data_IF_903204516719
#
_entry.id   IF_903204516719
#
_cell.length_a   1.000
_cell.length_b   1.000
_cell.length_c   1.000
_cell.angle_alpha   90.00
_cell.angle_beta   90.00
_cell.angle_gamma   90.00
#
_symmetry.space_group_name_H-M   'P 1'
#
loop_
_entity.id
_entity.type
_entity.pdbx_description
1 polymer ?
#
# COMPACT_ATOMS: atom_id res chain seq x y z
N UNK A 1 73.88 -10.73 -6.75
CA UNK A 1 72.75 -12.09 -6.48
C UNK A 1 72.45 -11.77 -5.39
N UNK A 2 71.55 -11.62 -5.36
CA UNK A 2 70.28 -12.35 -5.93
C UNK A 2 68.53 -11.62 -5.74
N UNK A 3 67.96 -11.91 -6.74
CA UNK A 3 66.61 -11.02 -7.63
C UNK A 3 65.63 -11.63 -5.95
N UNK A 4 64.53 -10.78 -6.40
CA UNK A 4 63.23 -10.71 -6.14
C UNK A 4 62.12 -10.35 -5.94
N UNK A 5 61.80 -9.09 -6.80
CA UNK A 5 60.17 -9.39 -7.22
C UNK A 5 59.18 -8.80 -6.27
N UNK A 6 58.62 -7.53 -6.27
CA UNK A 6 57.28 -7.34 -6.42
C UNK A 6 56.08 -8.16 -5.74
N UNK A 7 55.43 -7.84 -4.67
CA UNK A 7 54.05 -8.00 -4.40
C UNK A 7 53.32 -7.13 -4.32
N UNK A 8 52.97 -5.86 -4.45
CA UNK A 8 51.67 -4.89 -3.91
C UNK A 8 50.71 -5.37 -4.18
N UNK A 9 50.02 -6.05 -3.21
CA UNK A 9 48.48 -6.65 -3.04
C UNK A 9 47.68 -5.45 -2.88
N UNK A 10 47.56 -4.87 -4.35
CA UNK A 10 46.68 -3.94 -4.57
C UNK A 10 45.30 -5.33 -4.27
N UNK A 11 45.33 -5.18 -2.81
CA UNK A 11 43.47 -5.46 -2.27
C UNK A 11 42.18 -4.79 -3.09
N UNK A 12 41.83 -4.81 -4.19
CA UNK A 12 40.40 -4.17 -4.60
C UNK A 12 39.54 -4.84 -4.32
N UNK A 13 38.53 -3.85 -3.36
CA UNK A 13 38.05 -4.84 -2.18
C UNK A 13 36.66 -4.32 -3.43
N UNK A 14 35.62 -5.41 -3.26
CA UNK A 14 34.93 -5.47 -4.61
C UNK A 14 33.55 -4.56 -4.09
N UNK A 15 33.65 -3.43 -5.33
CA UNK A 15 32.13 -2.67 -5.27
C UNK A 15 31.13 -3.49 -5.56
N UNK A 16 30.42 -3.68 -4.52
CA UNK A 16 29.08 -3.67 -4.20
C UNK A 16 28.63 -3.42 -3.10
N UNK A 17 27.99 -2.75 -2.79
CA UNK A 17 27.08 -2.33 -1.50
C UNK A 17 26.36 -3.01 -1.50
N UNK A 18 25.75 -4.31 -0.77
CA UNK A 18 24.87 -5.18 -0.88
C UNK A 18 23.62 -4.11 -0.25
N UNK A 19 22.79 -4.20 -1.36
CA UNK A 19 21.10 -3.64 -1.27
C UNK A 19 20.66 -4.61 -0.59
N UNK A 20 20.44 -4.34 0.90
CA UNK A 20 19.32 -5.08 1.52
C UNK A 20 18.48 -4.73 1.76
N UNK A 21 16.90 -5.14 1.24
CA UNK A 21 15.57 -5.07 0.92
C UNK A 21 14.83 -6.09 1.86
N UNK A 22 14.34 -5.47 2.91
CA UNK A 22 13.42 -6.39 3.63
C UNK A 22 12.05 -5.70 3.43
N UNK A 23 10.50 -5.99 4.48
CA UNK A 23 9.42 -5.37 4.62
C UNK A 23 9.44 -5.41 6.37
N UNK A 24 9.14 -4.29 6.74
CA UNK A 24 8.77 -4.08 8.26
C UNK A 24 7.23 -3.29 8.09
N UNK A 25 6.83 -3.06 9.53
CA UNK A 25 5.76 -2.12 9.94
C UNK A 25 5.60 -1.50 10.78
N UNK A 26 5.38 -0.28 10.07
CA UNK A 26 5.46 1.08 10.45
C UNK A 26 4.12 1.71 11.07
N UNK A 27 3.77 2.18 12.37
CA UNK A 27 3.15 3.27 12.74
C UNK A 27 3.37 4.67 12.36
N UNK A 28 2.25 5.42 11.42
CA UNK A 28 2.17 6.72 11.29
C UNK A 28 1.63 7.51 13.10
N UNK A 29 0.97 6.99 13.46
CA UNK A 29 0.47 7.53 15.02
C UNK A 29 2.14 8.06 15.97
N UNK A 30 2.94 6.72 15.47
CA UNK A 30 3.93 6.64 16.52
C UNK A 30 5.48 7.19 16.23
N UNK A 31 5.26 7.49 14.54
CA UNK A 31 6.48 7.55 14.01
C UNK A 31 7.52 6.25 14.24
N UNK A 32 7.58 5.49 14.28
CA UNK A 32 7.99 4.04 14.58
C UNK A 32 7.99 2.97 13.49
N UNK A 33 8.69 2.39 13.77
CA UNK A 33 8.98 0.47 13.26
C UNK A 33 8.26 -0.13 13.94
N UNK A 34 7.60 -1.05 13.87
CA UNK A 34 7.12 -1.99 14.94
C UNK A 34 7.69 -3.12 15.34
N UNK A 35 8.03 -3.64 16.97
CA UNK A 35 8.52 -4.63 16.87
C UNK A 35 7.59 -5.59 18.08
N UNK A 36 7.55 -6.84 17.23
CA UNK A 36 6.83 -7.90 17.58
C UNK A 36 7.09 -8.96 18.94
N UNK A 37 7.35 -8.11 20.02
CA UNK A 37 8.03 -8.90 21.44
C UNK A 37 6.89 -10.08 21.84
N UNK A 38 5.19 -9.91 21.78
CA UNK A 38 4.23 -10.31 22.50
C UNK A 38 3.15 -10.22 21.26
N UNK A 39 2.31 -11.07 21.21
CA UNK A 39 1.20 -10.72 20.56
C UNK A 39 0.02 -9.57 20.62
N UNK A 40 0.76 -9.22 21.82
CA UNK A 40 0.17 -7.87 22.88
C UNK A 40 0.88 -6.57 23.44
N UNK A 41 2.37 -7.09 22.79
CA UNK A 41 2.91 -5.94 23.45
C UNK A 41 4.21 -5.61 22.26
N UNK A 42 4.30 -4.47 21.95
CA UNK A 42 5.10 -3.99 20.94
C UNK A 42 6.12 -2.91 21.80
N UNK A 43 6.93 -3.01 20.62
CA UNK A 43 8.06 -1.78 21.58
C UNK A 43 8.85 -1.24 20.11
N UNK A 44 9.37 -0.01 20.25
CA UNK A 44 10.06 0.65 19.01
C UNK A 44 11.25 0.95 18.82
N UNK A 45 11.85 0.17 18.17
CA UNK A 45 13.91 0.44 18.07
C UNK A 45 14.21 0.26 16.29
N UNK A 46 14.38 0.94 15.34
CA UNK A 46 15.08 1.00 14.05
C UNK A 46 15.75 -0.31 13.75
N UNK A 47 17.06 -1.01 14.94
CA UNK A 47 17.62 -2.14 14.90
C UNK A 47 16.76 -3.32 15.33
N UNK A 48 15.70 -3.47 16.07
CA UNK A 48 15.08 -4.59 16.60
C UNK A 48 13.53 -4.95 15.52
N UNK A 49 13.34 -3.64 14.42
CA UNK A 49 12.13 -4.03 13.72
C UNK A 49 11.86 -5.31 13.04
N UNK A 50 10.29 -5.53 13.48
CA UNK A 50 10.04 -7.22 12.75
C UNK A 50 10.55 -7.26 11.14
N UNK A 51 11.81 -7.62 10.36
CA UNK A 51 11.88 -7.68 9.31
C UNK A 51 11.07 -9.14 8.91
N UNK A 52 10.39 -8.64 7.69
CA UNK A 52 9.80 -9.70 6.86
C UNK A 52 10.24 -10.16 5.74
N UNK A 53 10.56 -11.01 5.07
CA UNK A 53 11.38 -11.62 3.65
C UNK A 53 10.01 -11.47 2.98
N UNK A 54 8.89 -11.09 3.12
CA UNK A 54 7.85 -11.08 2.09
C UNK A 54 6.82 -10.03 2.85
N UNK A 55 6.46 -9.65 1.66
CA UNK A 55 5.06 -8.21 1.67
C UNK A 55 3.81 -8.71 2.50
N UNK A 56 3.85 -10.04 2.21
CA UNK A 56 3.00 -10.65 2.36
C UNK A 56 2.53 -11.12 4.36
N UNK A 57 3.79 -11.60 4.30
CA UNK A 57 3.81 -11.37 6.13
C UNK A 57 3.63 -9.93 6.83
N UNK A 58 4.14 -8.92 6.14
CA UNK A 58 4.21 -7.23 6.78
C UNK A 58 2.59 -6.96 6.85
N UNK A 59 1.71 -7.21 5.47
CA UNK A 59 0.61 -7.13 5.94
C UNK A 59 -0.52 -7.49 6.55
N UNK A 60 0.25 -9.03 6.99
CA UNK A 60 -0.93 -9.74 7.98
C UNK A 60 -0.22 -9.28 9.14
N UNK A 61 1.17 -8.95 9.33
CA UNK A 61 1.10 -8.46 11.08
C UNK A 61 0.61 -7.07 10.75
N UNK A 62 0.60 -6.00 9.81
CA UNK A 62 0.12 -4.72 10.29
C UNK A 62 -1.26 -5.04 9.96
N UNK A 63 -2.31 -5.72 9.72
CA UNK A 63 -3.36 -5.65 9.66
C UNK A 63 -3.83 -6.19 10.89
N UNK A 64 -3.33 -6.99 12.05
CA UNK A 64 -3.22 -7.46 13.23
C UNK A 64 -3.47 -6.34 14.23
N UNK A 65 -2.70 -5.51 14.05
CA UNK A 65 -2.78 -3.62 14.67
C UNK A 65 -4.17 -3.20 14.61
N UNK A 66 -5.02 -3.35 13.76
CA UNK A 66 -5.95 -2.61 13.11
C UNK A 66 -5.54 -1.53 11.90
N UNK A 67 -5.87 -1.89 11.01
CA UNK A 67 -5.22 -1.14 9.42
C UNK A 67 -5.43 0.37 9.89
N UNK A 68 -5.76 1.05 10.80
CA UNK A 68 -5.97 2.39 10.93
C UNK A 68 -4.79 2.79 11.29
N UNK A 69 -4.00 2.15 12.20
CA UNK A 69 -2.56 2.38 13.08
C UNK A 69 -1.46 2.06 12.37
N UNK A 70 -1.26 1.26 11.67
CA UNK A 70 -0.11 0.28 11.19
C UNK A 70 0.07 0.02 9.32
N UNK A 71 1.28 0.43 9.00
CA UNK A 71 1.08 0.06 7.16
C UNK A 71 1.89 -0.79 7.23
N UNK A 72 2.28 -1.91 6.23
CA UNK A 72 3.43 -2.39 5.67
C UNK A 72 4.39 -1.28 4.62
N UNK A 73 6.08 -1.27 5.14
CA UNK A 73 6.78 -0.41 4.76
C UNK A 73 7.92 -1.29 3.75
N UNK A 74 8.18 -1.01 2.74
CA UNK A 74 9.70 -1.77 2.37
C UNK A 74 10.91 -0.70 2.62
N UNK A 75 11.78 -1.27 3.18
CA UNK A 75 13.28 -0.96 3.92
C UNK A 75 14.26 -1.39 2.61
N UNK A 76 15.11 -0.15 2.42
CA UNK A 76 16.26 -0.65 1.51
C UNK A 76 17.06 0.05 2.41
N UNK A 77 18.29 -0.59 2.35
CA UNK A 77 19.57 -0.33 3.10
C UNK A 77 20.60 -0.12 1.80
N UNK A 78 20.87 1.07 1.58
CA UNK A 78 22.37 1.22 0.86
C UNK A 78 23.25 2.13 1.71
N UNK A 79 24.90 1.47 1.71
CA UNK A 79 25.73 2.13 2.02
C UNK A 79 25.76 2.82 3.26
N UNK A 80 24.64 2.60 4.55
CA UNK A 80 24.23 2.66 5.60
C UNK A 80 23.07 4.42 5.56
N UNK A 81 22.58 4.36 4.11
CA UNK A 81 21.39 5.27 4.15
C UNK A 81 19.94 3.80 4.47
N UNK A 82 18.88 4.89 5.02
CA UNK A 82 18.29 4.02 5.25
C UNK A 82 16.89 4.52 4.27
N UNK A 83 16.14 3.84 3.09
CA UNK A 83 14.91 4.03 2.52
C UNK A 83 13.54 3.26 3.18
N UNK A 84 12.49 4.25 3.39
CA UNK A 84 11.92 3.65 3.93
C UNK A 84 10.29 4.06 2.71
N UNK A 85 9.85 3.08 2.12
CA UNK A 85 8.56 3.24 1.58
C UNK A 85 7.56 2.70 1.50
N UNK A 86 6.10 3.56 2.22
CA UNK A 86 4.49 2.91 1.97
C UNK A 86 4.54 2.41 1.45
N UNK A 87 3.55 0.99 1.49
CA UNK A 87 3.03 0.07 0.88
C UNK A 87 1.84 -0.08 1.20
N UNK A 88 0.48 -0.46 0.03
CA UNK A 88 -0.77 -0.81 0.72
C UNK A 88 -0.98 -2.05 1.41
N UNK A 89 -2.29 -1.64 2.13
CA UNK A 89 -2.47 -2.90 3.08
C UNK A 89 -2.98 -3.95 2.53
N UNK A 90 -3.31 -4.28 1.21
CA UNK A 90 -4.05 -5.01 0.44
C UNK A 90 -3.19 -4.80 -1.04
N UNK A 91 -3.57 -5.64 -1.53
CA UNK A 91 -3.30 -5.79 -3.15
C UNK A 91 -4.20 -4.90 -3.53
N UNK A 92 -4.37 -3.74 -5.09
CA UNK A 92 -5.03 -3.26 -5.35
C UNK A 92 -6.10 -4.07 -5.84
N UNK A 93 -7.51 -4.10 -5.94
CA UNK A 93 -8.47 -4.71 -6.43
C UNK A 93 -7.63 -5.91 -7.61
N UNK A 94 -7.58 -7.46 -7.46
CA UNK A 94 -7.18 -7.88 -8.41
C UNK A 94 -8.09 -8.44 -9.41
N UNK A 95 -8.37 -8.30 -10.72
CA UNK A 95 -9.29 -8.91 -11.43
C UNK A 95 -10.14 -8.02 -12.36
N UNK A 96 -9.61 -6.96 -12.58
CA UNK A 96 -10.20 -5.87 -13.53
C UNK A 96 -8.79 -4.45 -13.30
N UNK A 97 -9.14 -3.45 -14.06
CA UNK A 97 -7.99 -2.30 -14.66
C UNK A 97 -8.72 -1.10 -14.15
N UNK A 98 -10.56 -1.38 -13.75
CA UNK A 98 -10.90 0.13 -13.31
C UNK A 98 -11.82 -0.04 -12.59
N UNK A 99 -12.00 1.41 -11.78
CA UNK A 99 -12.77 1.33 -10.44
C UNK A 99 -13.71 2.49 -10.78
N UNK A 100 -14.92 2.48 -9.83
CA UNK A 100 -15.79 3.57 -9.68
C UNK A 100 -15.24 4.54 -8.27
N UNK A 101 -14.87 5.66 -8.42
CA UNK A 101 -14.92 6.80 -7.55
C UNK A 101 -16.00 7.54 -7.08
N UNK A 102 -16.17 7.76 -6.52
CA UNK A 102 -17.44 8.25 -5.72
C UNK A 102 -16.88 9.63 -5.21
N UNK A 103 -17.90 11.05 -5.38
CA UNK A 103 -17.30 12.19 -4.50
C UNK A 103 -18.83 12.21 -4.24
N UNK A 104 -18.79 13.30 -3.22
CA UNK A 104 -19.76 13.58 -2.51
C UNK A 104 -19.98 14.83 -2.60
N UNK A 105 -20.73 15.35 -3.06
CA UNK A 105 -21.02 17.34 -3.26
C UNK A 105 -21.26 18.00 -2.11
N UNK A 106 -21.84 17.59 -0.87
CA UNK A 106 -21.49 17.78 0.71
C UNK A 106 -20.42 18.25 1.18
N UNK A 107 -19.53 17.01 0.45
CA UNK A 107 -18.45 16.80 1.52
C UNK A 107 -17.32 16.68 0.24
N UNK A 108 -16.68 17.18 -0.54
CA UNK A 108 -15.99 17.35 -2.10
C UNK A 108 -14.25 16.38 -1.58
N UNK A 109 -14.44 16.75 -0.22
CA UNK A 109 -12.63 16.01 0.52
C UNK A 109 -12.80 14.67 0.65
N UNK A 110 -14.57 14.13 0.73
CA UNK A 110 -14.61 12.83 1.00
C UNK A 110 -14.55 11.94 -0.43
N UNK A 111 -13.69 11.06 -0.64
CA UNK A 111 -13.32 10.36 -1.91
C UNK A 111 -13.66 9.13 -1.33
N UNK A 112 -14.86 8.53 -1.85
CA UNK A 112 -15.52 7.15 -1.94
C UNK A 112 -15.11 6.16 -3.07
N UNK A 113 -14.72 4.87 -2.88
CA UNK A 113 -14.52 3.77 -3.90
C UNK A 113 -15.96 3.12 -4.14
N UNK A 114 -16.63 2.61 -5.26
CA UNK A 114 -17.65 1.53 -4.81
C UNK A 114 -17.31 0.35 -4.91
N UNK A 115 -17.35 -0.28 -3.79
CA UNK A 115 -17.57 -1.65 -3.19
C UNK A 115 -18.08 -3.13 -4.14
N UNK A 116 -19.90 -2.24 -4.03
CA UNK A 116 -20.46 -3.41 -4.75
C UNK A 116 -21.63 -2.32 -5.39
N UNK A 117 -22.01 -2.91 -6.70
CA UNK A 117 -23.00 -2.36 -7.21
C UNK A 117 -24.64 -2.68 -6.80
N UNK A 118 -25.58 -2.06 -7.17
CA UNK A 118 -27.05 -2.88 -7.04
C UNK A 118 -28.28 -1.86 -6.73
N UNK A 119 -28.88 -2.95 -5.92
CA UNK A 119 -29.94 -0.96 -5.55
C UNK A 119 -29.61 -0.67 -4.07
N UNK A 120 -28.80 -1.79 -3.26
CA UNK A 120 -27.81 -0.75 -2.38
C UNK A 120 -26.58 -0.80 -2.24
N UNK A 121 -25.71 -0.11 -3.00
CA UNK A 121 -24.48 0.46 -3.49
C UNK A 121 -23.59 0.74 -1.91
N UNK A 122 -22.82 -0.52 -1.77
CA UNK A 122 -21.42 0.27 -0.99
C UNK A 122 -20.83 0.32 -0.85
N UNK A 123 -19.99 1.64 -0.70
CA UNK A 123 -19.00 2.45 -0.28
C UNK A 123 -17.94 2.30 0.72
N UNK A 124 -16.64 2.47 0.22
CA UNK A 124 -15.54 2.43 0.87
C UNK A 124 -14.72 3.69 0.60
N UNK A 125 -13.90 4.41 1.91
CA UNK A 125 -13.01 5.20 2.17
C UNK A 125 -11.95 4.67 1.17
N UNK A 126 -11.65 3.64 1.01
CA UNK A 126 -10.44 2.81 0.93
C UNK A 126 -10.28 2.03 -1.05
N UNK A 127 -9.43 2.77 -1.75
CA UNK A 127 -9.33 2.56 -3.03
C UNK A 127 -9.37 0.93 -2.78
N UNK A 128 -8.41 0.39 -1.72
CA UNK A 128 -7.68 -1.51 -1.84
C UNK A 128 -9.84 -2.01 -1.87
N UNK A 129 -11.06 -1.85 -1.34
CA UNK A 129 -11.90 -2.11 -1.30
C UNK A 129 -12.55 -1.77 -2.34
N UNK A 130 -12.59 -1.29 -3.86
CA UNK A 130 -13.05 -0.74 -4.56
C UNK A 130 -13.05 -2.53 -5.71
N UNK A 131 -14.56 -2.49 -6.38
CA UNK A 131 -14.93 -3.55 -7.17
C UNK A 131 -13.96 -3.13 -8.18
N UNK A 132 -13.06 -3.81 -8.65
CA UNK A 132 -12.73 -4.52 -10.27
C UNK A 132 -13.28 -4.20 -11.19
N UNK A 133 -13.45 -3.75 -11.95
CA UNK A 133 -14.09 -3.53 -13.56
C UNK A 133 -13.07 -3.73 -14.58
N UNK A 134 -13.29 -5.25 -15.36
CA UNK A 134 -12.47 -5.77 -16.32
C UNK A 134 -12.31 -5.19 -17.62
N UNK A 135 -13.08 -4.14 -18.09
CA UNK A 135 -13.02 -3.46 -18.89
C UNK A 135 -13.81 -1.75 -18.76
N UNK A 136 -13.44 -1.11 -19.47
CA UNK A 136 -13.67 0.54 -19.24
C UNK A 136 -15.41 0.22 -19.26
N UNK A 137 -15.58 0.19 -20.50
CA UNK A 137 -17.45 0.00 -20.69
C UNK A 137 -18.34 -0.47 -19.84
N UNK A 138 -17.67 -1.05 -19.34
CA UNK A 138 -18.66 -1.73 -17.61
C UNK A 138 -18.66 -0.61 -16.17
N UNK A 139 -17.51 -0.43 -16.34
CA UNK A 139 -17.23 0.52 -15.52
C UNK A 139 -18.06 1.88 -15.84
N UNK A 140 -17.63 2.87 -17.03
CA UNK A 140 -18.84 4.00 -17.64
C UNK A 140 -20.38 3.30 -17.68
N UNK A 141 -20.48 1.88 -17.85
CA UNK A 141 -22.23 1.80 -17.13
C UNK A 141 -22.15 1.92 -16.06
N UNK A 142 -21.67 1.50 -14.75
CA UNK A 142 -21.68 1.66 -13.35
C UNK A 142 -21.75 2.96 -13.12
N UNK A 143 -20.78 3.95 -13.44
CA UNK A 143 -20.78 5.24 -13.37
C UNK A 143 -21.95 5.92 -13.66
N UNK A 144 -22.49 5.82 -14.92
CA UNK A 144 -23.89 6.03 -15.23
C UNK A 144 -25.01 6.46 -14.67
N UNK A 145 -25.09 4.92 -14.33
CA UNK A 145 -26.41 4.73 -13.44
C UNK A 145 -26.01 4.82 -11.86
N UNK A 146 -24.83 5.45 -11.36
CA UNK A 146 -24.86 6.01 -10.51
C UNK A 146 -25.05 8.12 -10.76
N UNK A 147 -24.44 8.17 -11.31
CA UNK A 147 -24.73 9.75 -11.93
C UNK A 147 -26.12 10.04 -11.93
N UNK A 148 -26.89 9.14 -12.85
CA UNK A 148 -28.49 8.73 -13.13
C UNK A 148 -29.59 9.29 -11.94
N UNK A 149 -28.58 8.64 -10.86
CA UNK A 149 -29.34 8.43 -8.94
C UNK A 149 -30.55 7.03 -9.23
N UNK A 150 -30.00 6.41 -10.36
CA UNK A 150 -30.63 5.46 -9.97
C UNK A 150 -30.79 3.87 -9.11
N UNK A 151 -29.55 4.29 -8.41
CA UNK A 151 -29.03 3.26 -7.37
C UNK A 151 -28.78 3.58 -6.06
N UNK A 152 -28.87 5.11 -5.74
CA UNK A 152 -28.71 5.89 -4.37
C UNK A 152 -29.68 6.68 -4.23
N UNK A 153 -31.03 6.45 -4.73
CA UNK A 153 -32.03 6.86 -4.21
C UNK A 153 -32.67 6.85 -2.64
N UNK A 154 -31.84 6.41 -1.94
CA UNK A 154 -32.41 5.81 -0.24
C UNK A 154 -31.86 7.11 0.18
N UNK A 155 -30.73 7.59 -0.74
CA UNK A 155 -29.68 8.90 0.66
C UNK A 155 -29.89 10.29 -0.27
N UNK A 156 -30.61 10.97 0.22
CA UNK A 156 -30.42 13.05 -0.49
C UNK A 156 -29.21 13.39 -0.60
N UNK A 157 -27.85 12.18 -0.54
CA UNK A 157 -26.70 13.08 -0.69
C UNK A 157 -26.94 13.43 -2.18
N UNK A 158 -26.00 14.37 -3.12
CA UNK A 158 -26.00 14.31 -4.25
C UNK A 158 -24.50 13.94 -4.50
N UNK A 159 -24.33 13.02 -5.44
CA UNK A 159 -23.25 12.07 -5.32
C UNK A 159 -22.91 11.96 -7.34
N UNK A 160 -21.73 12.27 -7.14
CA UNK A 160 -21.22 11.99 -8.80
C UNK A 160 -20.04 11.04 -8.83
N UNK A 161 -20.04 10.17 -9.77
CA UNK A 161 -19.25 9.22 -9.93
C UNK A 161 -18.42 9.26 -11.21
N UNK A 162 -17.08 8.75 -11.04
CA UNK A 162 -16.52 8.79 -12.32
C UNK A 162 -15.39 7.28 -12.48
N UNK A 163 -14.76 6.98 -13.51
CA UNK A 163 -14.49 6.06 -13.81
C UNK A 163 -13.26 6.08 -13.73
N UNK A 164 -11.98 5.63 -13.07
CA UNK A 164 -10.61 5.75 -12.78
C UNK A 164 -9.87 4.51 -13.27
N UNK A 165 -8.64 4.28 -14.09
CA UNK A 165 -7.60 3.26 -13.97
C UNK A 165 -6.69 2.64 -12.56
N UNK A 166 -7.17 1.42 -12.58
CA UNK A 166 -6.27 0.87 -11.25
C UNK A 166 -5.11 0.78 -11.30
N UNK A 167 -4.29 1.07 -12.47
CA UNK A 167 -3.09 1.26 -12.55
C UNK A 167 -2.96 2.39 -13.66
N UNK A 168 -1.64 3.55 -13.20
CA UNK A 168 -1.54 4.30 -14.16
C UNK A 168 -0.56 4.15 -15.16
#
# INVERSE_FOLDING_TARGET
MDETEVNQVSTSLPASAELTEFYAVYSELEDRLLINIEPSLWHFSYEDAVKFLSLADARIAARRRSSSLAIPVRITLNQSEWHMEPLPLKDLPAGGSWIIEIEDLEYPERRYYLMKGGRLPKLSMQIEDAKPYKTEQAAIKAEADINQGKRFRARRRQLTAQVVPLFP
#
